data_IF_811687936931
#
_entry.id   IF_811687936931
#
_cell.length_a   1.000
_cell.length_b   1.000
_cell.length_c   1.000
_cell.angle_alpha   90.00
_cell.angle_beta   90.00
_cell.angle_gamma   90.00
#
_symmetry.space_group_name_H-M   'P 1'
#
loop_
_entity.id
_entity.type
_entity.pdbx_description
1 polymer ?
#
# COMPACT_ATOMS: atom_id res chain seq x y z
N UNK A 1 48.49 -14.09 39.48
CA UNK A 1 48.56 -13.80 37.85
C UNK A 1 47.29 -14.61 37.58
N UNK A 2 47.24 -15.45 37.86
CA UNK A 2 45.65 -16.62 37.13
C UNK A 2 44.37 -16.10 37.89
N UNK A 3 44.69 -16.11 39.04
CA UNK A 3 43.48 -15.05 39.84
C UNK A 3 42.77 -14.06 39.77
N UNK A 4 43.66 -13.15 39.50
CA UNK A 4 43.56 -11.88 39.40
C UNK A 4 42.79 -11.49 37.89
N UNK A 5 42.82 -12.37 36.75
CA UNK A 5 42.41 -12.53 34.93
C UNK A 5 41.03 -12.94 35.31
N UNK A 6 40.80 -13.95 36.32
CA UNK A 6 39.78 -14.59 36.87
C UNK A 6 38.50 -13.76 37.50
N UNK A 7 38.97 -12.84 38.32
CA UNK A 7 38.18 -11.96 38.78
C UNK A 7 37.99 -10.84 38.48
N UNK A 8 39.05 -10.22 37.24
CA UNK A 8 38.61 -8.91 36.19
C UNK A 8 38.05 -9.21 35.43
N UNK A 9 37.82 -10.30 34.69
CA UNK A 9 36.92 -11.12 33.84
C UNK A 9 35.35 -11.35 33.88
N UNK A 10 35.55 -11.79 35.39
CA UNK A 10 34.08 -11.59 36.27
C UNK A 10 33.21 -10.47 36.29
N UNK A 11 34.01 -9.31 36.73
CA UNK A 11 33.43 -8.05 36.79
C UNK A 11 33.22 -7.90 35.79
N UNK A 12 33.80 -7.52 34.33
CA UNK A 12 33.71 -7.18 33.14
C UNK A 12 32.39 -7.56 32.61
N UNK A 13 32.14 -9.17 32.85
CA UNK A 13 31.18 -9.74 32.63
C UNK A 13 29.90 -8.97 33.62
N UNK A 14 29.84 -8.78 34.91
CA UNK A 14 28.82 -8.03 35.46
C UNK A 14 28.33 -6.69 34.92
N UNK A 15 29.56 -6.14 34.86
CA UNK A 15 29.01 -4.63 34.24
C UNK A 15 28.41 -4.19 32.67
N UNK A 16 28.76 -5.19 31.76
CA UNK A 16 28.30 -5.92 31.22
C UNK A 16 26.69 -6.51 30.81
N UNK A 17 26.37 -6.81 31.95
CA UNK A 17 25.23 -7.34 31.99
C UNK A 17 24.39 -6.31 32.73
N UNK A 18 24.86 -5.26 33.83
CA UNK A 18 24.54 -3.92 33.87
C UNK A 18 24.25 -3.16 33.40
N UNK A 19 24.96 -2.95 32.26
CA UNK A 19 24.35 -1.95 30.76
C UNK A 19 23.64 -2.35 29.86
N UNK A 20 23.37 -4.15 29.78
CA UNK A 20 22.30 -4.32 29.14
C UNK A 20 21.08 -4.36 29.51
N UNK A 21 20.88 -3.85 31.08
CA UNK A 21 19.91 -4.18 32.27
C UNK A 21 19.58 -2.57 32.20
N UNK A 22 20.55 -1.96 31.96
CA UNK A 22 20.17 0.02 31.93
C UNK A 22 19.44 0.15 30.68
N UNK A 23 19.97 -0.17 29.64
CA UNK A 23 19.86 0.13 27.94
C UNK A 23 18.13 -0.43 27.90
N UNK A 24 17.65 -1.88 28.60
CA UNK A 24 16.45 -2.18 28.77
C UNK A 24 16.04 -1.11 29.63
N UNK A 25 15.87 -0.71 30.62
CA UNK A 25 15.17 0.16 31.83
C UNK A 25 15.05 1.73 31.07
N UNK A 26 15.85 1.42 30.45
CA UNK A 26 15.60 3.27 29.34
C UNK A 26 15.20 3.21 28.45
N UNK A 27 14.96 2.38 28.04
CA UNK A 27 13.97 1.93 26.31
C UNK A 27 12.67 2.63 26.39
N UNK A 28 11.68 2.55 27.74
CA UNK A 28 10.14 2.56 27.21
C UNK A 28 10.33 4.48 27.02
N UNK A 29 10.81 5.10 27.55
CA UNK A 29 11.23 6.69 28.14
C UNK A 29 11.08 6.79 25.99
N UNK A 30 12.58 6.44 25.86
CA UNK A 30 13.19 6.35 24.55
C UNK A 30 11.92 6.50 23.38
N UNK A 31 11.41 5.36 22.96
CA UNK A 31 10.18 4.48 22.59
C UNK A 31 9.20 5.77 22.64
N UNK A 32 8.53 6.03 23.69
CA UNK A 32 7.44 6.85 24.03
C UNK A 32 7.98 8.58 23.27
N UNK A 33 9.00 8.56 23.40
CA UNK A 33 9.56 9.93 23.05
C UNK A 33 9.50 9.93 21.28
N UNK A 34 9.87 8.61 20.88
CA UNK A 34 9.91 8.88 19.19
C UNK A 34 8.52 8.78 18.90
N UNK A 35 7.47 7.86 19.45
CA UNK A 35 6.37 7.76 19.19
C UNK A 35 5.59 9.49 19.40
N UNK A 36 5.76 10.03 20.16
CA UNK A 36 5.06 11.34 20.42
C UNK A 36 5.76 12.19 19.25
N UNK A 37 6.66 12.51 18.25
CA UNK A 37 7.41 12.73 17.51
C UNK A 37 7.00 12.30 16.05
N UNK A 38 5.96 10.80 16.02
CA UNK A 38 5.86 10.57 14.88
C UNK A 38 7.02 9.56 14.13
N UNK A 39 7.99 9.53 14.94
CA UNK A 39 9.42 9.31 14.69
C UNK A 39 9.28 7.38 14.61
N UNK A 40 8.07 6.85 13.68
CA UNK A 40 8.24 5.58 13.57
C UNK A 40 8.97 4.36 13.49
N UNK A 41 10.63 4.75 12.64
CA UNK A 41 11.32 3.93 12.35
C UNK A 41 12.08 3.97 13.26
N UNK A 42 12.26 4.86 13.87
CA UNK A 42 12.91 4.99 14.96
C UNK A 42 12.66 4.18 16.62
N UNK A 43 11.55 4.67 16.98
CA UNK A 43 10.81 3.49 17.44
C UNK A 43 10.82 2.32 17.40
N UNK A 44 10.81 1.43 15.83
CA UNK A 44 10.37 0.31 15.80
C UNK A 44 12.36 -0.46 15.15
N UNK A 45 12.90 0.26 15.09
CA UNK A 45 14.51 0.30 15.45
C UNK A 45 15.09 -0.15 16.86
N UNK A 46 14.68 1.06 17.68
CA UNK A 46 14.65 1.04 19.30
C UNK A 46 14.16 -0.22 19.60
N UNK A 47 12.91 -0.55 19.48
CA UNK A 47 12.21 -1.98 20.36
C UNK A 47 13.21 -2.82 19.29
N UNK A 48 13.33 -3.27 18.40
CA UNK A 48 13.86 -4.56 18.03
C UNK A 48 15.27 -4.44 18.52
N UNK A 49 15.96 -3.40 18.51
CA UNK A 49 17.47 -3.62 19.21
C UNK A 49 17.42 -4.13 20.66
N UNK A 50 16.45 -3.22 21.24
CA UNK A 50 16.17 -4.34 22.43
C UNK A 50 15.56 -5.47 22.23
N UNK A 51 15.04 -5.68 22.08
CA UNK A 51 14.29 -7.21 21.59
C UNK A 51 15.94 -8.62 21.79
N UNK A 52 16.89 -7.74 20.62
CA UNK A 52 18.32 -8.82 20.64
C UNK A 52 18.92 -8.08 21.87
N UNK A 53 19.08 -7.09 22.34
CA UNK A 53 19.35 -7.01 23.75
C UNK A 53 19.17 -7.87 24.99
N UNK A 54 17.67 -8.14 25.05
CA UNK A 54 16.91 -9.06 26.05
C UNK A 54 17.32 -10.71 25.31
N UNK A 55 17.00 -10.80 24.27
CA UNK A 55 17.28 -12.00 24.04
C UNK A 55 18.70 -12.88 24.44
N UNK A 56 19.62 -12.11 24.78
CA UNK A 56 21.11 -11.90 24.36
C UNK A 56 21.25 -12.05 26.41
N UNK A 57 20.95 -11.70 27.17
CA UNK A 57 20.84 -11.96 28.39
C UNK A 57 20.03 -13.05 28.73
N UNK A 58 18.75 -13.56 28.22
CA UNK A 58 17.99 -15.29 28.76
C UNK A 58 18.79 -16.19 27.95
N UNK A 59 19.33 -15.67 26.58
CA UNK A 59 21.16 -16.89 26.90
C UNK A 59 22.31 -16.87 27.62
N UNK A 60 22.21 -16.11 28.85
CA UNK A 60 23.87 -16.22 29.13
C UNK A 60 23.17 -16.12 30.88
N UNK A 61 21.87 -16.11 31.21
CA UNK A 61 21.95 -16.09 33.01
C UNK A 61 20.03 -16.76 32.79
N UNK A 62 19.94 -17.93 33.65
CA UNK A 62 18.73 -18.36 33.84
C UNK A 62 18.50 -17.26 34.82
N UNK A 63 18.24 -15.96 34.21
CA UNK A 63 18.13 -14.31 35.39
C UNK A 63 16.18 -14.49 35.68
N UNK A 64 16.31 -14.98 36.86
CA UNK A 64 15.21 -14.22 37.37
C UNK A 64 13.86 -13.77 36.45
N UNK A 65 12.58 -14.86 37.02
CA UNK A 65 11.21 -15.13 36.18
C UNK A 65 10.73 -13.33 36.25
N UNK A 66 11.07 -12.59 37.22
CA UNK A 66 10.26 -11.47 37.56
C UNK A 66 10.76 -10.38 36.72
N UNK A 67 11.91 -10.45 36.47
CA UNK A 67 12.72 -9.64 35.50
C UNK A 67 11.93 -9.63 33.62
N UNK A 68 12.63 -11.28 33.26
CA UNK A 68 11.56 -11.43 32.27
C UNK A 68 10.23 -11.67 32.08
N UNK A 69 9.41 -11.38 32.91
CA UNK A 69 7.93 -11.30 33.14
C UNK A 69 7.72 -10.16 32.72
N UNK A 70 8.29 -8.69 33.69
CA UNK A 70 7.70 -7.26 33.84
C UNK A 70 8.32 -6.69 32.22
N UNK A 71 9.47 -6.99 31.66
CA UNK A 71 10.17 -6.87 30.10
C UNK A 71 9.17 -7.34 28.90
N UNK A 72 8.42 -8.55 29.17
CA UNK A 72 7.67 -9.16 28.37
C UNK A 72 6.52 -8.65 28.35
N UNK A 73 5.46 -8.31 29.09
CA UNK A 73 4.40 -7.56 29.56
C UNK A 73 4.23 -6.31 28.87
N UNK A 74 4.84 -5.32 29.45
CA UNK A 74 5.35 -3.91 29.21
C UNK A 74 5.46 -3.48 28.15
N UNK A 75 6.97 -3.63 27.51
CA UNK A 75 7.66 -3.77 26.20
C UNK A 75 7.44 -4.25 25.10
N UNK A 76 7.16 -5.26 25.49
CA UNK A 76 7.22 -6.33 23.89
C UNK A 76 5.97 -5.98 23.44
N UNK A 77 4.95 -6.61 24.05
CA UNK A 77 3.77 -6.15 23.48
C UNK A 77 2.97 -4.98 23.69
N UNK A 78 3.05 -4.28 24.19
CA UNK A 78 2.43 -2.85 24.09
C UNK A 78 2.89 -1.79 23.75
N UNK A 79 4.44 -2.00 23.40
CA UNK A 79 4.71 -0.86 22.28
C UNK A 79 5.05 -1.36 20.81
N UNK A 80 5.03 -2.67 20.81
CA UNK A 80 4.55 -3.52 19.22
C UNK A 80 3.60 -3.09 18.90
N UNK A 81 2.66 -3.24 19.71
CA UNK A 81 1.31 -2.38 19.18
C UNK A 81 0.94 -1.44 18.79
N UNK A 82 1.65 -0.70 19.71
CA UNK A 82 1.22 0.74 19.62
C UNK A 82 2.08 1.60 18.66
N UNK A 83 3.50 0.95 17.87
CA UNK A 83 4.28 1.14 16.67
C UNK A 83 3.18 1.01 15.30
N UNK A 84 2.77 -0.27 15.39
CA UNK A 84 2.03 -0.83 14.24
C UNK A 84 0.88 -0.06 14.15
N UNK A 85 0.18 0.24 15.33
CA UNK A 85 -1.32 0.74 15.59
C UNK A 85 -0.70 2.24 15.00
N UNK A 86 -0.32 3.22 15.35
CA UNK A 86 -0.52 4.65 15.65
C UNK A 86 0.30 4.55 13.71
N UNK A 87 1.73 4.04 13.05
CA UNK A 87 2.05 3.75 11.79
C UNK A 87 0.85 3.56 10.82
N UNK A 88 -0.23 2.58 11.07
CA UNK A 88 -1.22 2.11 10.32
C UNK A 88 -2.29 3.48 10.25
N UNK A 89 -2.47 4.15 11.11
CA UNK A 89 -3.15 5.32 11.30
C UNK A 89 -2.85 6.37 10.40
N UNK A 90 -1.36 6.60 10.43
CA UNK A 90 -0.80 7.53 9.30
C UNK A 90 -0.91 7.38 8.10
N UNK A 91 -1.50 6.57 7.54
CA UNK A 91 -1.11 5.76 6.21
C UNK A 91 -2.55 6.13 5.97
N UNK A 92 -3.45 6.39 6.62
CA UNK A 92 -5.11 6.77 6.27
C UNK A 92 -4.93 8.21 6.03
N UNK A 93 -3.74 8.98 6.46
CA UNK A 93 -4.02 10.17 6.18
C UNK A 93 -3.56 10.65 4.85
N UNK A 94 -3.84 11.45 4.31
CA UNK A 94 -4.10 12.10 2.73
C UNK A 94 -2.92 13.24 2.53
N UNK A 95 -2.81 13.93 3.41
CA UNK A 95 -2.08 15.04 3.07
C UNK A 95 -0.18 14.96 3.89
N UNK A 96 0.01 13.43 3.71
CA UNK A 96 1.35 13.43 4.95
C UNK A 96 2.43 13.66 3.20
N UNK A 97 3.78 14.70 3.61
CA UNK A 97 5.07 13.91 2.47
C UNK A 97 5.03 11.92 2.40
N UNK A 98 5.76 12.00 1.17
CA UNK A 98 5.81 10.78 0.76
C UNK A 98 6.94 9.96 1.87
N UNK A 99 7.75 10.59 2.36
CA UNK A 99 8.50 10.46 3.52
C UNK A 99 8.07 10.26 4.69
N UNK A 100 7.07 10.52 5.08
CA UNK A 100 6.03 10.05 6.55
C UNK A 100 5.77 8.80 6.09
N UNK A 101 5.08 8.42 5.26
CA UNK A 101 4.66 7.08 4.88
C UNK A 101 5.68 6.19 4.20
N UNK A 102 6.97 6.80 3.90
CA UNK A 102 8.19 5.51 3.78
C UNK A 102 8.34 5.15 5.07
N UNK A 103 8.50 6.08 5.92
CA UNK A 103 9.05 5.90 7.64
C UNK A 103 8.06 5.22 8.47
N UNK A 104 6.84 5.41 7.90
CA UNK A 104 5.20 4.31 8.56
C UNK A 104 5.41 3.18 8.32
N UNK A 105 5.50 2.92 6.79
CA UNK A 105 5.48 1.63 6.48
C UNK A 105 7.20 1.05 6.49
N UNK A 106 8.25 1.65 6.63
CA UNK A 106 9.25 0.74 7.24
C UNK A 106 9.40 0.58 8.85
N UNK A 107 8.67 1.45 9.85
CA UNK A 107 8.42 0.66 10.96
C UNK A 107 7.69 -0.33 11.14
N UNK A 108 6.65 -0.35 9.94
CA UNK A 108 5.47 -1.65 9.96
C UNK A 108 5.89 -2.60 9.38
N UNK A 109 7.23 -2.82 8.26
CA UNK A 109 7.69 -3.74 7.82
C UNK A 109 9.23 -4.43 9.03
N UNK A 110 9.41 -3.02 9.54
CA UNK A 110 10.85 -3.86 10.80
C UNK A 110 9.72 -4.34 12.03
N UNK A 111 8.89 -4.07 12.34
CA UNK A 111 8.07 -4.66 13.39
C UNK A 111 7.46 -5.81 13.16
N UNK A 112 6.82 -6.02 11.91
CA UNK A 112 5.03 -6.46 11.68
C UNK A 112 5.91 -7.72 10.47
N UNK A 113 7.26 -7.55 10.30
CA UNK A 113 7.90 -8.42 9.55
C UNK A 113 7.17 -9.31 8.08
N UNK A 114 6.00 -7.98 7.45
CA UNK A 114 5.38 -8.35 6.38
C UNK A 114 5.69 -7.82 5.41
N UNK A 115 5.48 -7.83 4.19
CA UNK A 115 5.26 -7.02 3.12
C UNK A 115 4.12 -5.69 3.36
N UNK A 116 4.35 -4.38 2.70
CA UNK A 116 3.47 -3.29 2.99
C UNK A 116 2.84 -2.90 2.37
N UNK A 117 3.16 -3.19 0.68
CA UNK A 117 2.51 -2.28 -0.32
C UNK A 117 0.72 -2.79 -0.16
N UNK A 118 0.22 -4.26 -0.38
CA UNK A 118 -1.29 -4.35 0.09
C UNK A 118 -1.69 -3.45 1.01
N UNK A 119 -0.76 -3.35 2.23
CA UNK A 119 -1.24 -2.23 3.73
C UNK A 119 -1.62 -1.47 3.26
N UNK A 120 -0.74 -0.35 2.23
CA UNK A 120 -0.48 0.92 1.68
C UNK A 120 -1.87 0.62 0.81
N UNK A 121 -2.64 -0.28 -0.48
CA UNK A 121 -2.97 0.13 -0.99
C UNK A 121 -4.18 0.15 -0.35
N UNK A 122 -4.56 -0.85 0.89
CA UNK A 122 -5.66 -1.00 1.67
C UNK A 122 -5.77 -0.02 2.36
N UNK A 123 -5.44 0.86 2.58
CA UNK A 123 -5.20 2.31 3.48
C UNK A 123 -5.92 3.26 2.66
N UNK A 124 -5.15 3.14 1.62
CA UNK A 124 -5.80 4.34 0.33
C UNK A 124 -7.29 4.31 -0.05
N UNK A 125 -7.77 2.56 -0.20
CA UNK A 125 -8.82 1.85 -0.42
C UNK A 125 -10.21 2.60 0.90
N UNK A 126 -9.70 2.48 1.71
CA UNK A 126 -10.29 2.52 3.15
C UNK A 126 -10.29 4.16 3.07
N UNK A 127 -9.76 4.87 2.74
CA UNK A 127 -9.56 6.51 2.44
C UNK A 127 -10.86 7.00 1.51
N UNK A 128 -10.83 5.98 0.11
CA UNK A 128 -12.03 6.74 -0.69
C UNK A 128 -13.08 5.70 -0.57
N UNK A 129 -13.41 5.11 0.26
CA UNK A 129 -14.47 4.24 0.74
C UNK A 129 -15.37 5.00 1.70
N UNK A 130 -14.28 5.71 2.41
CA UNK A 130 -14.98 6.54 3.83
C UNK A 130 -15.48 8.06 3.31
N UNK A 131 -14.66 8.35 2.32
CA UNK A 131 -14.70 10.27 1.64
C UNK A 131 -16.12 9.76 0.84
N UNK A 132 -16.31 8.61 -0.38
CA UNK A 132 -17.67 8.20 -0.94
C UNK A 132 -18.68 8.16 0.16
N UNK A 133 -18.81 7.29 0.99
CA UNK A 133 -19.47 7.42 2.11
C UNK A 133 -20.12 8.48 2.75
N UNK A 134 -19.35 9.57 2.67
CA UNK A 134 -19.92 10.71 3.31
C UNK A 134 -20.65 11.56 2.79
N UNK A 135 -20.96 11.01 1.28
CA UNK A 135 -21.65 12.24 0.27
C UNK A 135 -22.93 12.59 0.81
N UNK A 136 -23.29 13.54 0.60
CA UNK A 136 -24.44 13.71 0.76
C UNK A 136 -25.50 14.06 -0.87
N UNK A 137 -26.77 13.68 -0.80
CA UNK A 137 -27.28 13.48 -2.63
C UNK A 137 -27.21 14.77 -3.11
N UNK A 138 -26.25 15.94 -2.74
CA UNK A 138 -26.30 16.82 -3.65
C UNK A 138 -25.82 16.87 -4.95
N UNK A 139 -26.15 17.08 -6.11
CA UNK A 139 -25.02 17.26 -7.59
C UNK A 139 -24.06 17.65 -7.15
N UNK A 140 -23.68 18.94 -6.44
CA UNK A 140 -22.07 19.46 -6.27
C UNK A 140 -21.34 18.87 -5.19
N UNK A 141 -22.25 18.06 -4.18
CA UNK A 141 -20.78 17.46 -3.26
C UNK A 141 -20.80 15.81 -3.99
N UNK A 142 -21.41 15.35 -4.87
CA UNK A 142 -21.09 14.43 -6.23
C UNK A 142 -20.15 14.65 -6.85
N UNK A 143 -20.03 15.21 -7.78
CA UNK A 143 -18.93 16.01 -8.46
C UNK A 143 -17.67 16.20 -7.76
N UNK A 144 -17.93 16.74 -6.54
CA UNK A 144 -16.47 17.11 -5.72
C UNK A 144 -15.55 16.26 -5.09
N UNK A 145 -16.53 14.93 -4.62
CA UNK A 145 -16.10 13.42 -3.91
C UNK A 145 -15.18 12.96 -5.50
N UNK A 146 -15.94 12.74 -6.59
CA UNK A 146 -15.34 12.10 -7.49
C UNK A 146 -14.14 13.04 -8.10
N UNK A 147 -13.66 14.00 -8.21
CA UNK A 147 -12.87 14.75 -8.20
C UNK A 147 -11.82 14.19 -6.80
N UNK A 148 -12.25 14.17 -6.24
CA UNK A 148 -11.07 14.29 -4.73
C UNK A 148 -10.82 12.57 -5.25
N UNK A 149 -11.72 11.47 -5.27
CA UNK A 149 -11.33 10.11 -5.60
C UNK A 149 -10.16 9.92 -6.41
N UNK A 150 -10.49 10.77 -7.68
CA UNK A 150 -9.48 10.59 -8.98
C UNK A 150 -8.35 10.87 -8.60
N UNK A 151 -8.43 12.35 -7.39
CA UNK A 151 -6.93 12.78 -7.07
C UNK A 151 -6.34 11.69 -6.15
N UNK A 152 -7.47 11.26 -5.30
CA UNK A 152 -6.41 10.22 -4.18
C UNK A 152 -6.12 9.04 -4.95
N UNK A 153 -6.54 8.45 -6.60
CA UNK A 153 -6.43 7.20 -7.24
C UNK A 153 -5.11 7.31 -7.93
N UNK A 154 -4.64 9.03 -8.33
CA UNK A 154 -3.56 9.38 -9.24
C UNK A 154 -2.55 9.54 -8.27
N UNK A 155 -2.68 10.01 -7.12
CA UNK A 155 -1.62 10.19 -5.56
C UNK A 155 -1.05 8.60 -5.54
N UNK A 156 -1.75 7.84 -5.16
CA UNK A 156 -1.57 6.22 -4.69
C UNK A 156 -0.75 6.01 -5.75
N UNK A 157 -0.99 6.09 -6.97
CA UNK A 157 -0.07 5.27 -7.71
C UNK A 157 1.19 5.56 -8.06
N UNK A 158 1.25 7.25 -8.28
CA UNK A 158 2.70 8.21 -8.07
C UNK A 158 3.45 7.61 -6.99
N UNK A 159 3.02 7.55 -5.56
CA UNK A 159 3.31 7.32 -4.52
C UNK A 159 3.94 5.92 -4.32
N UNK A 160 3.30 4.90 -4.63
CA UNK A 160 3.27 4.03 -5.13
C UNK A 160 4.11 3.23 -5.85
N UNK A 161 4.85 4.16 -6.97
CA UNK A 161 5.83 4.12 -8.04
C UNK A 161 7.44 4.51 -7.03
N UNK A 162 7.02 5.90 -6.31
CA UNK A 162 8.42 6.37 -5.36
C UNK A 162 8.52 5.79 -4.48
N UNK A 163 7.81 5.16 -3.50
CA UNK A 163 7.99 4.18 -2.68
C UNK A 163 8.71 2.80 -2.63
N UNK A 164 8.08 1.89 -3.90
CA UNK A 164 8.32 0.64 -4.03
C UNK A 164 9.21 0.11 -5.10
N UNK A 165 9.16 0.38 -6.01
CA UNK A 165 9.63 0.19 -7.54
C UNK A 165 10.83 0.87 -7.52
N UNK A 166 11.59 -0.32 -8.87
CA UNK A 166 12.93 0.27 -8.88
C UNK A 166 12.85 -0.08 -10.60
N UNK A 167 12.68 1.49 -10.92
CA UNK A 167 12.64 1.45 -12.36
C UNK A 167 14.07 1.55 -13.23
N UNK A 168 15.61 2.40 -12.69
CA UNK A 168 16.81 2.19 -13.39
C UNK A 168 17.61 1.87 -11.99
N UNK A 169 18.63 1.11 -12.36
CA UNK A 169 19.92 1.00 -11.49
C UNK A 169 20.42 2.35 -10.93
N UNK A 170 20.20 3.49 -10.97
CA UNK A 170 20.23 4.46 -10.48
C UNK A 170 19.71 4.91 -9.05
N UNK A 171 18.10 4.48 -9.19
CA UNK A 171 17.00 4.98 -7.63
C UNK A 171 16.98 3.91 -7.68
N UNK A 172 16.72 4.23 -6.10
CA UNK A 172 16.68 2.83 -5.10
C UNK A 172 15.18 3.46 -4.74
N UNK A 173 14.39 2.63 -4.19
CA UNK A 173 12.70 2.85 -3.75
C UNK A 173 12.94 3.49 -2.38
N UNK A 174 11.86 4.70 -2.09
CA UNK A 174 12.44 5.74 -1.21
C UNK A 174 12.29 4.46 0.27
N UNK A 175 11.45 3.78 0.22
CA UNK A 175 10.83 2.48 1.41
C UNK A 175 12.31 2.02 1.49
N UNK A 176 12.99 1.50 0.71
CA UNK A 176 14.08 0.32 0.67
C UNK A 176 15.10 1.57 1.23
N UNK A 177 15.45 2.57 0.59
CA UNK A 177 16.04 3.59 1.13
C UNK A 177 16.30 3.95 2.57
N UNK A 178 15.21 4.31 3.09
CA UNK A 178 14.80 4.83 4.32
C UNK A 178 14.66 3.84 5.40
N UNK A 179 14.76 2.50 5.24
CA UNK A 179 14.90 1.35 5.74
C UNK A 179 16.48 0.78 6.35
N UNK A 180 16.82 0.88 4.78
CA UNK A 180 18.53 0.44 4.54
C UNK A 180 19.18 1.70 5.89
N UNK A 181 19.05 3.14 5.09
CA UNK A 181 19.90 4.29 6.30
C UNK A 181 19.48 4.45 7.42
N UNK A 182 18.27 3.57 8.34
CA UNK A 182 18.49 3.01 9.51
C UNK A 182 18.98 1.88 9.56
N UNK A 183 19.21 0.55 9.38
CA UNK A 183 19.54 -0.35 9.11
C UNK A 183 21.37 0.12 9.19
N UNK A 184 21.81 0.62 8.70
CA UNK A 184 23.22 0.68 8.58
C UNK A 184 23.55 1.62 9.75
N UNK A 185 23.12 2.44 10.45
CA UNK A 185 23.32 2.89 11.24
C UNK A 185 24.41 2.19 12.30
N UNK A 186 25.97 3.22 12.32
CA UNK A 186 27.03 2.52 13.14
C UNK A 186 26.27 2.13 14.33
N UNK A 187 26.97 0.44 15.05
CA UNK A 187 26.29 0.33 16.15
C UNK A 187 27.06 0.86 17.19
N UNK A 188 27.75 1.71 17.44
CA UNK A 188 27.62 2.58 18.26
C UNK A 188 26.27 3.92 19.12
N UNK A 189 25.76 3.65 17.81
CA UNK A 189 24.26 4.62 17.86
C UNK A 189 23.22 3.73 18.57
N UNK A 190 22.97 2.48 17.81
CA UNK A 190 21.90 1.28 17.88
C UNK A 190 22.30 0.86 19.78
N UNK A 191 23.35 0.39 20.13
CA UNK A 191 23.67 -0.36 21.28
C UNK A 191 24.35 0.68 22.08
N UNK A 192 23.99 2.15 21.76
CA UNK A 192 24.92 2.37 22.81
C UNK A 192 24.61 2.22 24.26
N UNK A 193 26.20 2.68 25.10
CA UNK A 193 25.67 2.14 26.54
C UNK A 193 26.18 1.12 26.65
N UNK A 194 26.49 -0.45 25.72
CA UNK A 194 26.65 -1.54 25.41
C UNK A 194 28.12 -1.78 25.32
N UNK A 195 28.49 -2.24 26.63
CA UNK A 195 30.16 -2.52 26.24
C UNK A 195 29.90 -3.81 25.42
N UNK A 196 30.82 -4.43 24.37
CA UNK A 196 30.83 -5.06 23.75
C UNK A 196 29.95 -5.97 22.62
N UNK A 197 29.14 -4.91 21.73
CA UNK A 197 27.75 -5.71 21.35
C UNK A 197 27.87 -6.59 20.17
N UNK A 198 29.10 -7.31 20.09
CA UNK A 198 29.22 -7.83 18.59
C UNK A 198 27.75 -8.72 18.61
N UNK A 199 27.25 -9.50 19.50
CA UNK A 199 26.29 -10.30 19.52
C UNK A 199 25.27 -10.04 18.33
N UNK A 200 25.23 -9.33 19.35
CA UNK A 200 23.53 -8.13 19.21
C UNK A 200 23.81 -7.62 17.42
N UNK A 201 25.07 -7.17 17.13
CA UNK A 201 25.20 -6.58 16.11
C UNK A 201 25.28 -7.87 15.02
N UNK A 202 25.64 -8.56 15.19
CA UNK A 202 25.80 -10.09 14.03
C UNK A 202 23.77 -10.71 14.23
N UNK A 203 23.28 -10.63 15.33
CA UNK A 203 21.63 -10.93 15.10
C UNK A 203 21.01 -9.53 14.24
N UNK A 204 21.18 -8.73 14.27
CA UNK A 204 20.63 -7.26 13.63
C UNK A 204 20.81 -7.41 11.97
N UNK A 205 22.28 -7.82 12.07
CA UNK A 205 22.88 -7.51 10.64
C UNK A 205 21.90 -9.17 10.05
N UNK A 206 21.93 -10.01 10.51
CA UNK A 206 21.15 -11.18 10.15
C UNK A 206 19.67 -10.97 9.99
N UNK A 207 18.91 -10.10 10.58
CA UNK A 207 17.62 -9.63 10.20
C UNK A 207 17.64 -8.69 9.21
N UNK A 208 18.51 -8.11 9.07
CA UNK A 208 18.27 -7.15 7.74
C UNK A 208 18.28 -7.87 6.46
N UNK A 209 19.35 -9.04 6.39
CA UNK A 209 19.12 -9.27 5.03
C UNK A 209 17.45 -10.13 5.34
N UNK A 210 17.24 -10.75 6.03
CA UNK A 210 15.89 -11.37 5.76
C UNK A 210 14.79 -10.50 5.59
N UNK A 211 14.53 -8.76 5.89
CA UNK A 211 13.91 -7.89 5.69
C UNK A 211 13.89 -7.44 4.47
N UNK A 212 15.35 -7.93 3.42
CA UNK A 212 15.80 -7.40 1.97
C UNK A 212 14.77 -8.50 1.32
N UNK A 213 14.65 -9.52 1.68
CA UNK A 213 13.76 -10.71 0.81
C UNK A 213 12.21 -10.29 0.55
N UNK A 214 11.59 -9.58 1.87
CA UNK A 214 10.16 -9.28 1.65
C UNK A 214 10.16 -7.76 0.71
N UNK A 215 10.84 -7.49 -0.02
CA UNK A 215 10.91 -6.45 -1.19
C UNK A 215 10.51 -7.21 -2.78
N UNK A 216 10.97 -8.17 -3.10
CA UNK A 216 11.20 -8.67 -4.07
C UNK A 216 9.61 -9.83 -4.26
N UNK A 217 8.49 -9.16 -3.52
CA UNK A 217 7.24 -9.25 -4.21
C UNK A 217 6.38 -8.24 -4.45
N UNK A 218 5.52 -8.22 -5.23
CA UNK A 218 4.76 -7.63 -5.97
C UNK A 218 4.78 -6.48 -7.00
N UNK A 219 4.35 -7.20 -8.39
CA UNK A 219 4.00 -6.48 -9.38
C UNK A 219 2.33 -6.67 -9.88
N UNK A 220 1.34 -7.51 -9.49
CA UNK A 220 -0.01 -7.85 -9.78
C UNK A 220 -0.95 -6.88 -8.94
N UNK A 221 -0.67 -6.54 -7.78
CA UNK A 221 -1.37 -6.11 -6.66
C UNK A 221 -1.89 -4.63 -7.04
N UNK A 222 -1.03 -3.97 -8.03
CA UNK A 222 -1.63 -2.25 -8.21
C UNK A 222 -2.40 -2.63 -8.93
N UNK A 223 -2.54 -3.21 -10.31
CA UNK A 223 -3.39 -2.86 -11.04
C UNK A 223 -4.34 -3.60 -10.63
N UNK A 224 -4.85 -4.94 -9.67
CA UNK A 224 -6.27 -5.30 -8.97
C UNK A 224 -6.66 -4.33 -8.15
N UNK A 225 -5.62 -3.64 -7.83
CA UNK A 225 -6.35 -2.85 -6.68
C UNK A 225 -6.86 -1.26 -7.86
N UNK A 226 -6.19 -0.91 -8.77
CA UNK A 226 -6.96 -0.17 -9.38
C UNK A 226 -8.38 -0.11 -10.11
N UNK A 227 -8.23 -1.59 -10.63
CA UNK A 227 -9.44 -2.05 -11.18
C UNK A 227 -10.87 -2.18 -9.78
N UNK A 228 -10.08 -3.15 -9.30
CA UNK A 228 -11.22 -2.54 -7.89
C UNK A 228 -12.07 -2.09 -7.87
N UNK A 229 -10.93 -0.27 -7.59
CA UNK A 229 -11.23 0.66 -7.41
C UNK A 229 -12.30 1.51 -8.94
N UNK A 230 -12.37 0.92 -9.86
CA UNK A 230 -12.74 1.58 -10.65
C UNK A 230 -14.06 0.45 -10.48
N UNK A 231 -14.41 -0.69 -10.28
CA UNK A 231 -15.34 -1.59 -10.05
C UNK A 231 -16.02 -1.53 -9.20
N UNK A 232 -15.79 -1.18 -7.79
CA UNK A 232 -16.56 -0.63 -6.56
C UNK A 232 -16.83 0.37 -6.24
N UNK A 233 -16.32 1.24 -6.84
CA UNK A 233 -16.73 2.86 -6.30
C UNK A 233 -17.32 3.50 -7.29
N UNK A 234 -17.22 3.17 -8.60
CA UNK A 234 -18.34 4.30 -9.59
C UNK A 234 -19.21 3.25 -10.22
N UNK A 235 -19.27 1.95 -10.05
CA UNK A 235 -20.51 0.94 -10.66
C UNK A 235 -21.72 1.62 -10.36
N UNK A 236 -22.18 1.59 -8.92
CA UNK A 236 -23.09 1.71 -7.97
C UNK A 236 -23.19 2.89 -7.09
N UNK A 237 -24.00 4.00 -7.20
CA UNK A 237 -24.25 5.17 -6.15
C UNK A 237 -25.68 4.97 -5.47
N UNK A 238 -25.26 4.21 -4.64
CA UNK A 238 -26.21 3.95 -3.45
C UNK A 238 -27.98 2.94 -4.13
N UNK A 239 -27.64 2.17 -5.46
CA UNK A 239 -28.22 1.32 -6.37
C UNK A 239 -29.03 2.49 -7.20
N UNK A 240 -28.42 3.68 -7.70
CA UNK A 240 -28.71 4.43 -8.94
C UNK A 240 -27.29 4.94 -10.00
N UNK A 241 -27.50 4.93 -11.22
CA UNK A 241 -26.61 5.14 -12.18
C UNK A 241 -26.09 6.74 -12.01
N UNK A 242 -24.75 6.78 -11.83
CA UNK A 242 -24.32 8.46 -11.57
C UNK A 242 -25.29 9.17 -12.77
N UNK A 243 -26.08 8.58 -13.66
CA UNK A 243 -26.92 9.75 -14.66
C UNK A 243 -28.02 9.93 -14.02
N UNK A 244 -28.63 9.02 -13.32
CA UNK A 244 -29.81 8.77 -12.48
C UNK A 244 -29.81 10.78 -11.29
N UNK A 245 -28.73 10.78 -10.79
CA UNK A 245 -28.19 11.89 -9.93
C UNK A 245 -28.58 13.19 -10.78
N UNK A 246 -28.10 13.39 -11.99
CA UNK A 246 -28.60 14.96 -12.99
C UNK A 246 -29.78 15.04 -13.24
N UNK A 247 -30.14 16.19 -13.23
CA UNK A 247 -31.86 16.73 -13.62
C UNK A 247 -31.55 16.72 -14.97
N UNK A 248 -30.64 17.32 -15.62
CA UNK A 248 -30.43 17.56 -17.07
C UNK A 248 -29.23 17.55 -17.51
N UNK A 249 -29.37 17.30 -18.65
CA UNK A 249 -27.91 17.42 -19.72
C UNK A 249 -26.74 18.41 -19.65
N UNK A 250 -27.38 19.79 -18.99
CA UNK A 250 -26.36 20.92 -19.04
C UNK A 250 -25.67 20.32 -17.53
N UNK A 251 -26.29 19.91 -16.37
CA UNK A 251 -25.64 19.45 -15.28
C UNK A 251 -24.35 17.98 -15.71
N UNK A 252 -24.57 17.25 -16.01
CA UNK A 252 -23.83 16.28 -16.42
C UNK A 252 -23.02 16.60 -17.25
N UNK A 253 -22.98 17.62 -18.23
CA UNK A 253 -22.18 18.20 -18.98
C UNK A 253 -20.73 18.97 -18.04
N UNK A 254 -21.09 19.96 -17.33
CA UNK A 254 -20.73 20.25 -16.32
C UNK A 254 -19.66 19.39 -15.32
N UNK A 255 -20.46 18.42 -15.17
CA UNK A 255 -19.92 17.37 -14.36
C UNK A 255 -18.82 16.95 -15.27
N UNK A 256 -19.06 16.31 -16.28
CA UNK A 256 -18.29 15.54 -17.25
C UNK A 256 -17.18 16.55 -17.01
N UNK A 257 -16.94 17.73 -17.62
CA UNK A 257 -16.30 18.84 -17.93
C UNK A 257 -14.89 18.96 -16.51
N UNK A 258 -15.58 18.84 -15.23
CA UNK A 258 -14.64 19.30 -14.32
C UNK A 258 -13.99 18.43 -13.91
N UNK A 259 -14.61 17.09 -14.04
CA UNK A 259 -14.05 15.68 -13.53
C UNK A 259 -13.02 15.47 -14.79
N UNK A 260 -13.17 15.71 -16.04
CA UNK A 260 -11.83 15.73 -16.86
C UNK A 260 -10.87 16.77 -16.86
N UNK A 261 -11.24 17.68 -16.42
CA UNK A 261 -10.57 18.79 -16.01
C UNK A 261 -9.32 18.23 -15.00
N UNK A 262 -10.24 17.23 -13.75
CA UNK A 262 -9.21 17.27 -12.83
C UNK A 262 -8.47 16.10 -13.57
N UNK A 263 -8.61 15.33 -14.00
CA UNK A 263 -8.14 13.96 -15.13
C UNK A 263 -6.72 14.98 -15.46
N UNK A 264 -6.73 15.86 -15.98
CA UNK A 264 -5.99 16.45 -16.80
C UNK A 264 -4.81 17.17 -16.21
N UNK A 265 -5.40 17.72 -14.90
CA UNK A 265 -4.60 18.61 -14.03
C UNK A 265 -3.32 17.97 -13.43
N UNK A 266 -1.91 18.18 -14.25
CA UNK A 266 -0.96 17.98 -13.58
C UNK A 266 -0.34 18.07 -12.06
N UNK A 267 -0.99 19.25 -12.03
CA UNK A 267 -0.57 19.63 -10.50
C UNK A 267 -0.85 18.54 -9.75
N UNK A 268 -2.19 17.88 -9.65
CA UNK A 268 -2.11 16.68 -8.87
C UNK A 268 -1.00 15.84 -8.55
N UNK A 269 0.16 15.52 -9.36
CA UNK A 269 1.05 14.65 -9.17
C UNK A 269 2.34 15.51 -9.12
N UNK A 270 2.01 17.20 -8.26
CA UNK A 270 3.32 17.68 -8.76
C UNK A 270 4.60 17.60 -7.73
N UNK A 271 3.57 17.13 -6.36
CA UNK A 271 4.59 16.57 -5.69
C UNK A 271 5.53 15.12 -5.59
N UNK A 272 5.56 14.15 -6.60
CA UNK A 272 6.12 13.48 -7.39
C UNK A 272 6.48 13.49 -9.11
N UNK A 273 6.78 14.66 -9.25
CA UNK A 273 7.34 15.00 -10.49
C UNK A 273 8.33 14.94 -10.79
N UNK A 274 9.42 15.48 -9.31
CA UNK A 274 11.32 15.41 -9.00
C UNK A 274 11.50 13.79 -9.38
N UNK A 275 10.53 12.46 -8.61
CA UNK A 275 10.76 11.12 -9.05
C UNK A 275 10.50 11.15 -10.57
N UNK A 276 9.21 11.26 -11.32
CA UNK A 276 8.73 11.01 -12.28
C UNK A 276 10.18 11.62 -13.49
N UNK A 277 10.67 12.73 -13.15
CA UNK A 277 11.79 13.14 -13.69
C UNK A 277 13.06 12.10 -13.88
N UNK A 278 13.63 11.88 -12.40
CA UNK A 278 14.73 11.01 -12.20
C UNK A 278 14.29 9.61 -12.89
N UNK A 279 13.26 9.34 -13.36
CA UNK A 279 13.21 7.58 -13.57
C UNK A 279 12.80 8.01 -15.29
N UNK A 280 12.41 8.96 -15.75
CA UNK A 280 12.50 9.09 -16.96
C UNK A 280 13.91 9.55 -18.26
N UNK A 281 13.76 9.14 -19.27
CA UNK A 281 14.81 9.25 -19.70
C UNK A 281 14.74 10.91 -20.41
N UNK A 282 13.25 11.27 -20.71
CA UNK A 282 12.90 12.50 -20.95
C UNK A 282 12.22 13.39 -19.97
N UNK A 283 12.23 14.65 -20.49
CA UNK A 283 10.83 15.26 -19.59
C UNK A 283 9.31 14.92 -20.17
N UNK A 284 9.04 14.75 -18.61
CA UNK A 284 7.66 13.86 -18.67
C UNK A 284 6.67 14.94 -18.76
N UNK A 285 5.79 15.12 -20.44
CA UNK A 285 4.98 15.90 -20.83
C UNK A 285 3.54 15.08 -20.24
N UNK A 286 3.08 13.95 -19.68
CA UNK A 286 2.16 13.91 -19.52
C UNK A 286 2.56 12.75 -17.82
N UNK A 287 2.54 13.37 -16.55
CA UNK A 287 2.84 12.94 -15.24
C UNK A 287 1.79 11.58 -15.67
N UNK A 288 0.52 11.81 -15.38
CA UNK A 288 -0.41 10.07 -15.83
C UNK A 288 0.14 9.19 -16.12
N UNK A 289 0.47 9.16 -17.64
CA UNK A 289 1.06 8.22 -18.76
C UNK A 289 1.72 7.83 -18.13
N UNK A 290 3.33 8.74 -17.72
CA UNK A 290 4.17 7.79 -17.05
C UNK A 290 4.23 6.80 -16.00
N UNK A 291 2.94 7.59 -14.99
CA UNK A 291 3.11 6.67 -13.72
C UNK A 291 2.04 5.87 -14.45
N UNK A 292 1.10 5.73 -14.77
CA UNK A 292 0.52 4.37 -15.37
C UNK A 292 1.53 3.01 -15.94
N UNK A 293 2.27 3.43 -16.87
CA UNK A 293 3.38 2.62 -17.87
C UNK A 293 4.13 2.30 -16.49
N UNK A 294 4.73 2.87 -15.71
CA UNK A 294 5.66 2.73 -14.72
C UNK A 294 5.27 1.44 -13.69
N UNK A 295 3.82 1.60 -12.77
CA UNK A 295 3.11 1.23 -12.17
C UNK A 295 2.57 -0.01 -12.66
N UNK A 296 1.80 0.18 -13.39
CA UNK A 296 0.59 -0.49 -14.09
C UNK A 296 1.72 -1.63 -15.08
N UNK A 297 2.43 -1.22 -15.62
CA UNK A 297 3.09 -1.65 -16.56
C UNK A 297 2.71 -1.47 -18.22
N UNK A 298 1.38 -0.66 -18.58
CA UNK A 298 0.76 0.12 -19.23
C UNK A 298 -0.06 1.44 -19.14
N UNK A 299 -0.01 1.36 -20.44
CA UNK A 299 -1.09 3.28 -20.20
C UNK A 299 -2.41 2.66 -20.24
N UNK A 300 -2.79 3.32 -19.60
CA UNK A 300 -4.15 3.50 -18.52
C UNK A 300 -5.46 4.72 -18.72
N UNK A 301 -6.12 4.69 -19.79
CA UNK A 301 -7.09 6.03 -19.77
C UNK A 301 -8.09 6.34 -18.53
N UNK A 302 -7.66 6.63 -17.67
CA UNK A 302 -8.35 6.82 -16.19
C UNK A 302 -10.13 7.03 -16.84
N UNK A 303 -10.57 7.66 -17.60
CA UNK A 303 -11.51 8.12 -17.83
C UNK A 303 -12.56 7.05 -18.40
N UNK A 304 -11.65 6.00 -19.43
CA UNK A 304 -12.22 4.81 -19.55
C UNK A 304 -12.32 3.88 -18.45
N UNK A 305 -11.50 3.77 -17.74
CA UNK A 305 -11.80 2.38 -16.81
C UNK A 305 -12.34 3.11 -16.09
N UNK A 306 -13.20 4.34 -15.14
CA UNK A 306 -13.26 4.79 -14.02
C UNK A 306 -15.04 5.66 -14.62
N UNK A 307 -15.04 5.73 -15.65
CA UNK A 307 -16.48 6.89 -16.18
C UNK A 307 -16.53 5.97 -17.30
N UNK A 308 -16.55 5.62 -18.28
CA UNK A 308 -17.10 5.83 -19.57
C UNK A 308 -18.29 4.52 -19.41
N UNK A 309 -17.85 3.81 -18.81
CA UNK A 309 -19.02 2.77 -18.14
C UNK A 309 -20.69 3.35 -17.57
N UNK A 310 -20.26 4.13 -16.56
CA UNK A 310 -20.60 4.95 -15.51
C UNK A 310 -21.79 6.07 -16.33
N UNK A 311 -21.31 6.90 -17.36
CA UNK A 311 -21.77 7.61 -18.05
C UNK A 311 -22.51 7.39 -19.12
N UNK A 312 -22.19 5.91 -19.66
CA UNK A 312 -23.33 5.10 -20.84
C UNK A 312 -23.71 4.18 -20.19
N UNK A 313 -23.76 3.67 -19.10
CA UNK A 313 -24.78 2.72 -18.91
C UNK A 313 -26.35 2.86 -18.76
N UNK A 314 -26.64 3.70 -18.89
CA UNK A 314 -28.17 4.28 -18.88
C UNK A 314 -28.31 3.68 -20.38
N UNK A 315 -27.63 3.65 -21.43
CA UNK A 315 -27.74 3.83 -23.26
C UNK A 315 -28.24 2.22 -23.03
N UNK A 316 -27.21 1.76 -22.66
CA UNK A 316 -27.13 0.04 -22.52
C UNK A 316 -27.95 -0.72 -22.01
N UNK A 317 -28.39 -0.21 -20.90
CA UNK A 317 -29.71 -1.14 -19.77
C UNK A 317 -30.93 -0.47 -20.55
N UNK A 318 -31.09 0.59 -20.77
CA UNK A 318 -32.85 1.50 -21.73
C UNK A 318 -32.91 0.08 -23.33
N UNK A 319 -31.66 -0.02 -23.87
CA UNK A 319 -31.36 -0.50 -25.10
C UNK A 319 -32.00 -2.10 -24.43
N UNK A 320 -31.19 -2.25 -23.53
CA UNK A 320 -32.09 -4.17 -22.92
C UNK A 320 -33.58 -4.14 -23.13
N UNK A 321 -33.64 -2.76 -22.28
CA UNK A 321 -35.43 -2.77 -21.75
C UNK A 321 -36.14 -2.20 -23.04
N UNK A 322 -35.82 -1.99 -24.16
CA UNK A 322 -36.60 -1.43 -24.89
C UNK A 322 -36.85 -2.36 -26.27
N UNK A 323 -36.20 -3.63 -26.02
CA UNK A 323 -35.88 -4.84 -26.79
C UNK A 323 -36.61 -5.97 -26.21
N UNK A 324 -37.34 -5.28 -25.01
CA UNK A 324 -38.25 -6.42 -24.36
C UNK A 324 -39.78 -5.50 -24.10
N UNK A 325 -40.18 -4.78 -24.66
CA UNK A 325 -41.57 -4.15 -24.85
C UNK A 325 -42.17 -4.82 -26.23
N UNK A 326 -42.34 -5.69 -26.39
CA UNK A 326 -43.43 -6.60 -27.74
C UNK A 326 -44.44 -5.86 -27.00
N UNK A 327 -45.32 -5.22 -27.95
CA UNK A 327 -47.36 -5.04 -27.28
C UNK A 327 -47.61 -6.53 -26.82
N UNK A 328 -49.03 -6.38 -26.05
CA UNK A 328 -49.35 -6.67 -25.41
C UNK A 328 -50.85 -6.87 -26.78
N UNK A 329 -50.41 -8.55 -26.91
CA UNK A 329 -51.64 -8.87 -27.70
C UNK A 329 -52.00 -10.46 -27.45
N UNK A 330 -53.08 -10.25 -27.13
CA UNK A 330 -54.21 -11.27 -26.27
C UNK A 330 -55.09 -11.05 -26.73
N UNK A 331 -56.12 -11.81 -27.62
CA UNK A 331 -56.64 -13.14 -27.53
C UNK A 331 -56.38 -14.65 -28.19
N UNK A 332 -55.36 -15.43 -26.79
CA UNK A 332 -55.95 -16.93 -27.46
C UNK A 332 -57.38 -17.11 -28.40
N UNK A 333 -57.76 -18.97 -28.79
CA UNK A 333 -56.83 -19.98 -28.91
C UNK A 333 -57.06 -20.74 -29.63
N UNK A 334 -55.88 -21.53 -30.44
CA UNK A 334 -56.25 -22.87 -31.35
C UNK A 334 -54.70 -23.30 -31.80
N UNK A 335 -54.61 -24.73 -31.13
CA UNK A 335 -54.11 -26.08 -31.34
C UNK A 335 -53.22 -26.33 -32.57
N UNK A 336 -52.35 -26.39 -32.31
CA UNK A 336 -51.64 -28.03 -32.56
C UNK A 336 -50.19 -27.73 -33.37
N UNK A 337 -49.38 -28.59 -32.94
CA UNK A 337 -48.52 -29.87 -33.12
C UNK A 337 -47.34 -29.89 -34.33
N UNK A 338 -46.25 -29.79 -34.13
CA UNK A 338 -45.18 -30.24 -35.15
C UNK A 338 -44.35 -29.35 -35.76
N UNK A 339 -43.44 -29.71 -35.85
CA UNK A 339 -41.69 -30.41 -35.95
C UNK A 339 -40.70 -29.95 -36.19
N UNK A 340 -39.44 -29.89 -35.45
CA UNK A 340 -38.15 -30.79 -35.85
C UNK A 340 -37.34 -30.51 -37.36
N UNK A 341 -36.35 -30.18 -37.01
CA UNK A 341 -35.40 -30.64 -37.76
C UNK A 341 -34.46 -29.04 -38.94
N UNK A 342 -33.42 -28.66 -39.17
CA UNK A 342 -32.12 -28.73 -38.88
C UNK A 342 -32.09 -28.16 -40.61
N UNK A 343 -31.09 -27.40 -41.16
CA UNK A 343 -30.52 -27.79 -42.17
C UNK A 343 -29.49 -26.73 -42.47
N UNK A 344 -28.02 -26.48 -40.91
CA UNK A 344 -26.89 -26.44 -41.35
C UNK A 344 -26.30 -25.87 -43.12
N UNK A 345 -25.55 -25.30 -42.63
CA UNK A 345 -23.90 -25.41 -43.78
C UNK A 345 -24.49 -23.90 -44.32
N UNK A 346 -22.83 -23.21 -44.86
CA UNK A 346 -21.90 -22.70 -44.59
C UNK A 346 -21.45 -21.42 -44.86
N UNK A 347 -20.98 -20.86 -44.36
CA UNK A 347 -18.95 -20.45 -44.28
C UNK A 347 -18.33 -19.71 -43.58
N UNK A 348 -17.56 -19.96 -42.31
CA UNK A 348 -16.61 -19.34 -42.53
C UNK A 348 -16.05 -18.35 -40.61
N UNK A 349 -15.33 -19.44 -40.26
CA UNK A 349 -13.69 -18.91 -39.68
C UNK A 349 -13.77 -19.08 -38.21
N UNK A 350 -12.53 -19.94 -37.90
CA UNK A 350 -11.45 -20.02 -36.98
C UNK A 350 -11.86 -19.62 -35.32
N UNK A 351 -12.18 -20.87 -34.67
CA UNK A 351 -11.87 -20.80 -33.24
C UNK A 351 -10.64 -21.56 -33.03
N UNK A 352 -9.78 -20.36 -32.04
CA UNK A 352 -8.63 -21.15 -31.45
C UNK A 352 -7.44 -20.73 -31.75
N UNK A 353 -6.40 -20.55 -31.01
CA UNK A 353 -6.00 -20.43 -29.70
C UNK A 353 -4.95 -19.61 -28.76
N UNK A 354 -4.79 -18.59 -27.48
CA UNK A 354 -3.67 -18.58 -27.13
C UNK A 354 -3.42 -19.26 -25.76
N UNK A 355 -2.62 -20.05 -25.79
CA UNK A 355 -1.54 -20.19 -25.10
C UNK A 355 -0.28 -20.89 -25.12
N UNK A 356 0.77 -20.01 -25.39
CA UNK A 356 2.08 -20.43 -25.52
C UNK A 356 2.88 -19.11 -25.45
N UNK A 357 3.62 -19.12 -25.00
CA UNK A 357 5.25 -18.08 -25.03
C UNK A 357 5.75 -18.15 -23.46
N UNK A 358 6.65 -19.55 -23.10
CA UNK A 358 7.31 -19.52 -22.53
C UNK A 358 8.44 -20.61 -23.34
N UNK A 359 9.41 -20.60 -23.13
CA UNK A 359 10.65 -21.11 -23.82
C UNK A 359 11.16 -21.22 -25.65
N UNK A 360 11.93 -20.22 -25.40
CA UNK A 360 13.27 -20.45 -26.56
C UNK A 360 14.61 -20.31 -25.31
N UNK A 361 15.04 -21.13 -25.53
CA UNK A 361 16.87 -20.85 -25.38
C UNK A 361 17.60 -21.45 -26.17
N UNK A 362 18.57 -20.83 -26.87
CA UNK A 362 19.57 -21.28 -27.50
C UNK A 362 20.55 -19.85 -27.01
#
# INVERSE_FOLDING_TARGET
MKSDTSRQAARTSADSTACRIKYLVDTPQILQGFLDKSMFLESATRFTTAKYVHSSLDKKENCNDDLNNHWNIIIVEGFQVQISKRSRETLLLLDLSVDAYADALAAIMLIDRRPVLDLFLDSRKSCILQKWSSTCYLVYDVITVFCEISKIVQLTLAQVGELFFHFSPRTIPLLRKTLFTSLNSPASHLFSGIPDPDLEIVSWHSFGVTLNALFDQHHNFCFEWFDDCGNHIFSDFNGKYLIDVFENAQQLSLAENKIRATLQDNQVLEGSLEWLNSVSASKVISPWKTTTELVLGHHVDFWREFFEFSFIGRMISDNSKSRSRTFPADPTPGSGVAAVETLQNNTGGGFGPWRRLQRENE
#
